data_IF_509669071377
#
_entry.id   IF_509669071377
#
_cell.length_a   1.000
_cell.length_b   1.000
_cell.length_c   1.000
_cell.angle_alpha   90.00
_cell.angle_beta   90.00
_cell.angle_gamma   90.00
#
_symmetry.space_group_name_H-M   'P 1'
#
loop_
_entity.id
_entity.type
_entity.pdbx_description
1 polymer ?
#
# COMPACT_ATOMS: atom_id res chain seq x y z
N UNK A 1 11.43 -35.70 -27.43
CA UNK A 1 10.42 -34.74 -27.57
C UNK A 1 9.30 -34.69 -27.10
N UNK A 2 8.77 -35.84 -27.22
CA UNK A 2 7.04 -35.90 -26.57
C UNK A 2 7.68 -35.96 -24.60
N UNK A 3 7.97 -36.27 -24.37
CA UNK A 3 8.55 -36.40 -22.45
C UNK A 3 8.97 -35.21 -22.61
N UNK A 4 10.10 -34.43 -23.01
CA UNK A 4 10.12 -32.66 -22.56
C UNK A 4 9.08 -32.21 -22.91
N UNK A 5 8.08 -32.27 -23.96
CA UNK A 5 7.15 -31.13 -23.75
C UNK A 5 5.99 -31.59 -22.67
N UNK A 6 5.48 -32.75 -22.28
CA UNK A 6 5.00 -33.25 -21.16
C UNK A 6 5.67 -32.72 -19.79
N UNK A 7 7.31 -32.87 -19.22
CA UNK A 7 7.61 -31.91 -18.69
C UNK A 7 7.23 -30.68 -18.33
N UNK A 8 7.65 -29.93 -19.64
CA UNK A 8 7.13 -28.40 -19.86
C UNK A 8 6.06 -27.97 -18.97
N UNK A 9 4.83 -29.12 -19.39
CA UNK A 9 3.82 -28.81 -19.24
C UNK A 9 2.97 -28.59 -18.17
N UNK A 10 3.97 -29.59 -17.10
CA UNK A 10 3.75 -30.34 -15.85
C UNK A 10 4.46 -29.02 -15.31
N UNK A 11 5.55 -28.16 -15.51
CA UNK A 11 6.08 -27.18 -14.73
C UNK A 11 5.88 -25.76 -14.88
N UNK A 12 5.11 -25.72 -15.86
CA UNK A 12 4.18 -24.41 -16.34
C UNK A 12 2.58 -25.24 -15.65
N UNK A 13 2.24 -25.55 -15.58
CA UNK A 13 0.78 -26.16 -14.30
C UNK A 13 1.34 -25.78 -13.13
N UNK A 14 2.25 -26.12 -12.59
CA UNK A 14 2.65 -25.86 -11.20
C UNK A 14 2.98 -24.53 -10.72
N UNK A 15 3.24 -24.26 -12.07
CA UNK A 15 3.73 -22.32 -11.45
C UNK A 15 2.23 -21.63 -12.13
N UNK A 16 1.33 -21.95 -12.32
CA UNK A 16 0.09 -21.34 -12.59
C UNK A 16 -0.34 -21.61 -11.35
N UNK A 17 -0.66 -22.99 -10.76
CA UNK A 17 -1.30 -23.29 -9.11
C UNK A 17 -0.53 -22.11 -8.20
N UNK A 18 0.66 -22.01 -8.36
CA UNK A 18 1.48 -21.52 -7.75
C UNK A 18 1.18 -20.13 -7.11
N UNK A 19 1.06 -19.20 -8.85
CA UNK A 19 0.21 -17.97 -9.11
C UNK A 19 -0.86 -17.41 -8.58
N UNK A 20 -2.18 -18.62 -8.85
CA UNK A 20 -3.24 -18.83 -8.65
C UNK A 20 -3.51 -18.62 -6.75
N UNK A 21 -2.40 -19.46 -6.17
CA UNK A 21 -2.97 -19.10 -5.16
C UNK A 21 -2.27 -18.09 -4.23
N UNK A 22 -0.72 -17.34 -5.22
CA UNK A 22 -0.50 -15.92 -4.41
C UNK A 22 -1.47 -15.24 -4.80
N UNK A 23 -1.73 -14.88 -5.93
CA UNK A 23 -3.19 -13.75 -6.15
C UNK A 23 -4.25 -14.46 -4.59
N UNK A 24 -5.11 -15.03 -4.62
CA UNK A 24 -5.91 -15.59 -3.44
C UNK A 24 -5.34 -15.13 -2.76
N UNK A 25 -4.48 -15.08 -1.82
CA UNK A 25 -3.46 -14.52 -0.86
C UNK A 25 -3.68 -13.39 -0.83
N UNK A 26 -3.32 -12.72 -2.05
CA UNK A 26 -3.51 -10.90 -2.03
C UNK A 26 -4.57 -10.78 -1.75
N UNK A 27 -5.25 -11.56 -2.30
CA UNK A 27 -7.11 -10.99 -2.61
C UNK A 27 -7.58 -11.06 -0.77
N UNK A 28 -7.25 -11.80 -0.32
CA UNK A 28 -7.62 -11.84 1.31
C UNK A 28 -6.87 -10.85 1.81
N UNK A 29 -5.78 -10.39 1.73
CA UNK A 29 -5.01 -9.89 2.40
C UNK A 29 -5.73 -7.94 1.85
N UNK A 30 -6.02 -7.56 0.78
CA UNK A 30 -6.75 -6.45 0.54
C UNK A 30 -7.88 -6.44 1.25
N UNK A 31 -8.67 -7.45 1.57
CA UNK A 31 -10.18 -7.78 2.34
C UNK A 31 -9.74 -7.44 3.47
N UNK A 32 -9.05 -8.17 4.32
CA UNK A 32 -8.65 -7.86 5.58
C UNK A 32 -8.04 -6.26 5.70
N UNK A 33 -7.12 -5.42 4.77
CA UNK A 33 -7.00 -4.37 5.16
C UNK A 33 -7.93 -3.83 4.88
N UNK A 34 -8.75 -3.55 4.09
CA UNK A 34 -10.26 -2.85 3.87
C UNK A 34 -11.56 -2.98 5.34
N UNK A 35 -11.58 -4.19 5.82
CA UNK A 35 -11.92 -4.42 6.79
C UNK A 35 -11.53 -3.76 8.00
N UNK A 36 -10.49 -3.96 8.08
CA UNK A 36 -9.70 -3.25 9.01
C UNK A 36 -9.56 -1.79 9.02
N UNK A 37 -9.89 -0.86 8.09
CA UNK A 37 -9.95 0.20 7.63
C UNK A 37 -11.43 0.36 8.43
N UNK A 38 -11.74 -0.21 7.76
CA UNK A 38 -13.94 0.22 8.10
C UNK A 38 -13.77 -0.06 9.60
N UNK A 39 -13.54 -0.90 10.08
CA UNK A 39 -13.38 -0.64 12.09
C UNK A 39 -13.21 0.20 12.12
N UNK A 40 -11.45 0.35 12.17
CA UNK A 40 -11.16 1.18 12.93
C UNK A 40 -10.49 2.35 12.88
N UNK A 41 -11.00 2.96 11.35
CA UNK A 41 -10.70 4.54 11.59
C UNK A 41 -12.40 4.85 11.78
N UNK A 42 -12.45 6.35 12.36
CA UNK A 42 -13.54 7.15 12.74
C UNK A 42 -14.17 8.19 11.06
N UNK A 43 -15.65 8.10 11.27
CA UNK A 43 -16.29 9.05 10.45
C UNK A 43 -16.13 10.31 11.05
N UNK A 44 -15.55 10.89 12.18
CA UNK A 44 -15.35 11.88 12.42
C UNK A 44 -14.22 12.85 11.72
N UNK A 45 -14.08 13.99 11.64
CA UNK A 45 -13.43 15.51 11.46
C UNK A 45 -13.62 15.07 9.53
N UNK A 46 -12.43 15.99 9.22
CA UNK A 46 -12.35 16.87 7.54
C UNK A 46 -11.29 16.22 6.59
N UNK A 47 -11.28 15.30 6.20
CA UNK A 47 -10.04 15.02 5.10
C UNK A 47 -8.78 15.91 5.04
N UNK A 48 -7.88 16.06 5.06
CA UNK A 48 -7.06 16.50 4.25
C UNK A 48 -6.90 17.14 2.87
N UNK A 49 -7.05 18.41 2.44
CA UNK A 49 -7.33 18.12 0.90
C UNK A 49 -5.78 18.20 0.46
N UNK A 50 -4.71 18.10 1.00
CA UNK A 50 -3.03 17.92 0.60
C UNK A 50 -2.42 17.16 1.88
N UNK A 51 -1.50 16.11 1.66
CA UNK A 51 -0.50 15.44 2.44
C UNK A 51 0.44 16.00 1.44
N UNK A 52 1.63 15.83 2.27
CA UNK A 52 2.95 15.55 2.40
C UNK A 52 3.51 14.48 1.54
N UNK A 53 4.60 14.24 1.38
CA UNK A 53 5.42 13.23 0.90
C UNK A 53 5.91 12.65 1.85
N UNK A 54 6.01 10.84 1.60
CA UNK A 54 6.82 10.09 2.93
C UNK A 54 7.69 10.01 3.37
N UNK A 55 8.42 10.71 2.00
CA UNK A 55 9.77 10.19 2.24
C UNK A 55 10.74 11.27 1.84
N UNK A 56 11.39 11.99 2.07
CA UNK A 56 12.12 13.80 1.37
C UNK A 56 13.02 12.90 0.34
N UNK A 57 13.68 11.72 0.55
CA UNK A 57 14.85 11.62 -0.31
C UNK A 57 13.99 10.14 -1.56
N UNK A 58 14.81 10.04 -2.26
CA UNK A 58 14.00 8.73 -3.05
C UNK A 58 13.48 8.74 -4.34
N UNK A 59 12.79 8.39 -4.75
CA UNK A 59 12.48 7.74 -5.88
C UNK A 59 11.28 7.16 -6.76
N UNK A 60 9.77 7.61 -7.12
CA UNK A 60 8.97 6.77 -7.40
C UNK A 60 9.33 5.47 -8.37
N UNK A 61 9.43 4.29 -7.86
CA UNK A 61 9.94 2.92 -8.89
C UNK A 61 8.82 2.73 -9.11
N UNK A 62 7.41 2.78 -8.88
CA UNK A 62 6.25 2.36 -9.76
C UNK A 62 4.83 3.46 -9.03
N UNK A 63 4.26 3.87 -9.56
CA UNK A 63 3.55 4.58 -9.76
C UNK A 63 1.79 3.46 -9.98
N UNK A 64 1.16 4.25 -9.40
CA UNK A 64 -0.51 4.20 -9.14
C UNK A 64 -1.28 3.67 -10.77
N UNK A 65 -1.03 2.62 -11.06
CA UNK A 65 -1.27 2.03 -12.81
C UNK A 65 -1.05 0.37 -12.86
N UNK A 66 -1.59 0.53 -13.67
CA UNK A 66 -1.67 -1.30 -14.18
C UNK A 66 -0.57 -1.82 -14.68
N UNK A 67 0.11 -2.73 -14.00
CA UNK A 67 1.66 -3.42 -14.16
C UNK A 67 1.52 -4.96 -14.59
N UNK A 68 2.33 -5.10 -15.51
CA UNK A 68 2.49 -6.84 -15.69
C UNK A 68 4.01 -7.05 -14.66
N UNK A 69 3.75 -8.04 -13.81
CA UNK A 69 4.78 -8.79 -13.09
C UNK A 69 5.04 -10.07 -13.28
N UNK A 70 5.55 -10.86 -13.48
CA UNK A 70 6.10 -12.68 -13.22
C UNK A 70 4.68 -12.87 -14.54
N UNK A 71 4.79 -11.83 -15.64
CA UNK A 71 3.40 -12.35 -17.09
C UNK A 71 1.98 -12.28 -16.57
N UNK A 72 2.16 -11.60 -14.87
CA UNK A 72 0.43 -11.70 -14.64
C UNK A 72 0.49 -9.48 -14.31
N UNK A 73 -1.12 -9.71 -15.60
CA UNK A 73 -1.23 -7.93 -15.13
C UNK A 73 -2.03 -8.29 -14.01
N UNK A 74 -1.40 -6.74 -13.38
CA UNK A 74 -2.48 -6.42 -11.76
C UNK A 74 -2.30 -5.02 -11.55
N UNK A 75 -3.60 -4.69 -11.01
CA UNK A 75 -3.28 -2.91 -10.84
C UNK A 75 -2.57 -2.74 -9.45
N UNK A 76 -1.70 -1.52 -9.55
CA UNK A 76 -0.49 -1.28 -8.44
C UNK A 76 -1.80 -0.07 -8.07
N UNK A 77 -2.39 -0.23 -7.27
CA UNK A 77 -3.09 1.09 -6.55
C UNK A 77 -2.44 1.67 -5.21
N UNK A 78 -0.93 2.23 -5.24
CA UNK A 78 -0.32 2.81 -4.53
C UNK A 78 1.00 2.86 -5.45
N UNK A 79 1.71 4.00 -4.49
CA UNK A 79 2.94 4.32 -5.09
C UNK A 79 3.59 3.53 -4.58
N UNK A 80 4.97 3.03 -5.16
CA UNK A 80 6.08 2.84 -4.11
C UNK A 80 7.32 3.37 -4.35
N UNK A 81 8.11 4.09 -3.64
CA UNK A 81 8.79 5.30 -2.65
C UNK A 81 10.49 4.58 -2.88
N UNK A 82 11.75 4.49 -4.08
CA UNK A 82 12.26 3.27 -3.65
C UNK A 82 13.41 4.26 -2.84
N UNK A 83 14.12 3.82 -1.78
CA UNK A 83 15.53 4.95 -0.71
C UNK A 83 16.04 3.64 -0.59
N UNK A 84 16.95 3.60 0.33
CA UNK A 84 17.97 3.21 0.61
C UNK A 84 16.97 2.55 1.96
N UNK A 85 18.08 1.42 2.55
CA UNK A 85 16.82 0.77 3.93
C UNK A 85 17.43 1.63 5.05
N UNK A 86 16.37 1.99 6.15
CA UNK A 86 16.71 2.56 6.76
C UNK A 86 16.36 4.66 7.00
N UNK A 87 15.94 4.67 5.74
CA UNK A 87 15.39 5.89 5.20
C UNK A 87 14.49 6.46 6.20
N UNK A 88 14.35 7.36 6.78
CA UNK A 88 12.91 7.94 7.28
C UNK A 88 11.96 7.97 6.42
N UNK A 89 10.57 7.37 7.18
CA UNK A 89 9.34 7.45 6.67
C UNK A 89 8.43 8.65 7.69
N UNK A 90 7.77 9.63 6.77
CA UNK A 90 7.19 10.33 7.81
C UNK A 90 5.54 10.53 7.19
N UNK A 91 4.69 10.79 8.56
CA UNK A 91 3.15 10.75 8.13
C UNK A 91 2.88 11.81 6.98
N UNK A 92 2.44 11.62 5.99
CA UNK A 92 1.94 12.52 4.97
C UNK A 92 1.23 13.47 5.69
N UNK A 93 0.06 12.97 6.68
CA UNK A 93 -0.69 13.80 6.69
C UNK A 93 -1.25 13.93 8.23
N UNK A 94 -1.74 14.72 9.64
CA UNK A 94 -1.95 14.84 10.82
C UNK A 94 -3.30 13.80 10.66
N UNK A 95 -3.11 13.24 12.03
CA UNK A 95 -4.39 12.15 12.29
C UNK A 95 -3.92 11.27 13.45
N UNK A 96 -4.53 9.74 13.43
CA UNK A 96 -4.39 9.29 14.34
C UNK A 96 -3.87 7.88 13.93
N UNK A 97 -3.02 7.11 14.42
CA UNK A 97 -2.62 5.63 14.50
C UNK A 97 -3.06 4.78 14.54
N UNK A 98 -4.22 4.22 13.79
CA UNK A 98 -5.05 3.21 14.04
C UNK A 98 -4.59 1.70 13.73
N UNK A 99 -3.22 1.57 12.81
CA UNK A 99 -2.79 0.03 12.94
C UNK A 99 -1.11 0.51 12.74
N UNK A 100 -0.02 -0.52 13.73
CA UNK A 100 0.69 -0.18 13.41
C UNK A 100 1.78 -1.99 14.38
N UNK A 101 1.77 -2.68 13.13
CA UNK A 101 2.63 -4.13 13.21
C UNK A 101 2.67 -4.85 12.39
N UNK A 102 3.08 -6.11 12.28
CA UNK A 102 3.64 -7.18 11.33
C UNK A 102 2.37 -7.26 10.24
N UNK A 103 2.05 -7.10 9.01
CA UNK A 103 0.61 -7.29 8.45
C UNK A 103 1.22 -8.30 6.87
N UNK A 104 0.60 -9.90 7.18
CA UNK A 104 1.40 -10.82 6.28
C UNK A 104 2.23 -10.06 5.01
N UNK A 105 1.79 -10.09 3.98
CA UNK A 105 2.54 -9.89 2.81
C UNK A 105 2.88 -8.38 2.67
N UNK A 106 2.34 -7.20 3.43
CA UNK A 106 2.62 -5.69 3.34
C UNK A 106 3.58 -5.87 4.64
N UNK A 107 4.10 -6.96 5.56
CA UNK A 107 5.35 -6.19 6.36
C UNK A 107 5.17 -5.76 7.70
N UNK A 108 6.08 -4.74 7.91
CA UNK A 108 5.40 -3.88 9.01
C UNK A 108 4.80 -3.12 8.45
N UNK A 109 3.98 -2.56 8.99
CA UNK A 109 2.94 -1.32 8.43
C UNK A 109 2.30 -0.38 9.42
N UNK A 110 2.16 0.31 8.66
CA UNK A 110 1.48 1.54 9.94
C UNK A 110 0.46 1.79 8.86
N UNK A 111 -0.93 2.31 9.19
CA UNK A 111 -2.42 3.12 8.69
C UNK A 111 -2.41 4.07 9.89
N UNK A 112 -2.80 5.75 9.45
CA UNK A 112 -3.16 6.81 9.83
C UNK A 112 -4.51 7.42 9.24
N UNK A 113 -5.26 7.15 10.26
CA UNK A 113 -6.55 7.98 9.99
C UNK A 113 -6.43 9.17 10.15
N UNK A 114 -7.08 10.15 9.32
CA UNK A 114 -6.55 11.58 9.27
C UNK A 114 -8.14 11.94 9.17
N UNK A 115 -9.18 11.24 10.00
CA UNK A 115 -10.74 12.03 9.43
C UNK A 115 -11.16 11.83 8.16
N UNK A 116 -12.35 12.25 8.32
CA UNK A 116 -13.09 12.58 6.58
C UNK A 116 -13.87 11.42 6.03
N UNK A 117 -12.59 10.34 6.24
CA UNK A 117 -12.81 8.35 5.95
C UNK A 117 -11.83 8.55 5.05
N UNK A 118 -10.42 9.56 5.16
CA UNK A 118 -9.54 9.24 4.70
C UNK A 118 -8.34 8.49 5.72
N UNK A 119 -6.97 7.49 4.67
CA UNK A 119 -6.34 6.75 5.83
C UNK A 119 -5.15 6.96 4.47
N UNK A 120 -3.76 6.91 5.35
CA UNK A 120 -2.76 6.19 4.38
C UNK A 120 -2.30 4.98 5.37
N UNK A 121 -1.63 4.10 4.17
CA UNK A 121 -1.00 3.03 4.75
C UNK A 121 0.28 3.02 4.55
N UNK A 122 1.32 2.34 5.06
CA UNK A 122 2.70 2.69 5.31
C UNK A 122 2.89 0.84 4.91
N UNK A 123 3.93 0.53 4.00
CA UNK A 123 3.99 -0.87 4.29
C UNK A 123 5.48 -0.73 3.59
N UNK A 124 6.36 -2.38 4.41
CA UNK A 124 7.34 -3.09 4.13
C UNK A 124 8.10 -2.21 5.02
N UNK A 125 8.07 -1.54 6.25
CA UNK A 125 8.62 -0.76 6.85
C UNK A 125 10.10 -1.92 7.50
N UNK A 126 11.49 -0.85 7.83
CA UNK A 126 12.26 -1.86 8.62
C UNK A 126 11.54 -2.02 10.10
N UNK A 127 11.75 -0.04 10.36
CA UNK A 127 11.16 -0.41 12.10
C UNK A 127 9.58 0.67 11.83
N UNK A 128 8.92 0.00 12.97
CA UNK A 128 7.67 1.02 13.35
C UNK A 128 8.45 1.79 14.28
N UNK A 129 7.77 2.96 14.51
CA UNK A 129 8.18 4.25 15.76
C UNK A 129 7.25 5.27 16.24
N UNK A 130 6.23 4.53 16.34
CA UNK A 130 4.77 4.66 16.61
C UNK A 130 3.47 3.88 17.05
N UNK A 131 3.14 4.17 17.81
CA UNK A 131 2.12 3.02 18.37
C UNK A 131 0.45 3.05 18.23
N UNK A 132 -0.22 2.29 17.99
CA UNK A 132 -1.58 2.44 17.81
C UNK A 132 -2.06 3.45 18.95
N UNK A 133 -3.50 4.40 18.22
CA UNK A 133 -3.39 5.50 19.35
C UNK A 133 -2.90 6.90 19.28
N UNK A 134 -1.45 6.97 18.87
CA UNK A 134 -0.81 8.14 18.89
C UNK A 134 -1.62 8.71 17.50
N UNK A 135 -1.74 10.39 18.44
CA UNK A 135 -1.98 10.94 17.35
C UNK A 135 -0.67 11.49 17.07
N UNK A 136 -0.41 12.16 15.45
CA UNK A 136 0.94 12.11 14.87
C UNK A 136 0.24 13.53 13.58
N UNK A 137 1.24 14.38 13.89
CA UNK A 137 1.52 15.56 12.97
C UNK A 137 1.66 15.60 11.40
N UNK A 138 1.58 16.18 10.17
CA UNK A 138 2.41 15.51 9.14
C UNK A 138 3.63 16.22 9.08
N UNK A 139 4.63 15.16 8.89
CA UNK A 139 5.65 15.16 9.24
C UNK A 139 6.65 14.75 10.15
N UNK A 140 5.88 14.02 11.14
CA UNK A 140 6.37 13.11 12.17
C UNK A 140 7.16 11.89 11.29
N UNK A 141 8.18 11.60 12.34
CA UNK A 141 8.65 9.72 11.54
C UNK A 141 7.66 9.04 12.12
N UNK A 142 7.16 8.25 11.47
CA UNK A 142 6.31 7.17 11.77
C UNK A 142 6.82 5.92 12.40
N UNK A 143 8.07 5.85 11.16
CA UNK A 143 9.43 4.50 11.09
C UNK A 143 10.53 4.78 9.85
N UNK A 144 10.64 3.79 9.68
CA UNK A 144 12.18 3.68 8.35
C UNK A 144 11.70 2.68 7.11
N UNK A 145 12.36 2.87 6.14
CA UNK A 145 11.91 2.12 4.68
C UNK A 145 12.78 0.79 5.23
N UNK A 146 12.38 -0.05 4.73
CA UNK A 146 12.67 -1.88 4.67
C UNK A 146 12.39 -2.31 3.66
N UNK A 147 12.40 -3.98 4.00
CA UNK A 147 12.41 -4.50 2.97
C UNK A 147 11.37 -6.26 3.57
N UNK A 148 10.64 -5.30 4.72
CA UNK A 148 9.80 -6.96 5.12
C UNK A 148 8.43 -7.30 4.81
N UNK A 149 8.06 -7.98 4.95
CA UNK A 149 6.97 -8.54 3.87
C UNK A 149 7.23 -9.19 2.63
N UNK A 150 6.34 -8.89 1.78
CA UNK A 150 7.06 -9.42 -0.14
C UNK A 150 7.03 -8.01 -0.27
N UNK A 151 8.52 -7.53 -0.55
CA UNK A 151 8.80 -6.70 -1.86
C UNK A 151 10.46 -7.51 -2.59
N UNK A 152 10.57 -6.62 -3.78
CA UNK A 152 11.80 -7.22 -4.39
C UNK A 152 13.12 -6.29 -4.28
N UNK A 153 12.91 -4.98 -3.06
CA UNK A 153 14.33 -4.26 -2.69
C UNK A 153 13.40 -3.24 -1.31
N UNK A 154 14.33 -2.50 -1.57
CA UNK A 154 13.55 -1.19 -0.06
C UNK A 154 12.94 -0.19 -0.67
N UNK A 155 11.72 0.00 -0.52
CA UNK A 155 10.88 1.05 -0.57
C UNK A 155 9.74 1.25 0.41
N UNK A 156 8.91 2.16 0.08
CA UNK A 156 7.73 2.13 1.05
C UNK A 156 6.69 2.02 -0.13
N UNK A 157 5.96 1.16 0.27
CA UNK A 157 4.96 1.21 -0.47
C UNK A 157 3.54 2.09 0.51
N UNK A 158 3.20 3.53 -0.66
CA UNK A 158 2.53 3.84 -0.32
C UNK A 158 0.85 4.00 -0.58
N UNK A 159 -0.07 4.23 0.00
CA UNK A 159 -1.32 3.95 0.11
C UNK A 159 -2.72 5.70 0.45
N UNK A 160 -3.04 6.03 -0.91
CA UNK A 160 -4.48 6.51 0.02
C UNK A 160 -5.61 6.07 -0.26
N UNK A 161 -6.56 5.43 1.05
CA UNK A 161 -7.95 5.41 0.94
C UNK A 161 -8.95 5.85 1.41
N UNK A 162 -9.82 6.31 0.41
CA UNK A 162 -11.39 6.94 1.37
C UNK A 162 -12.39 6.25 1.22
N UNK A 163 -13.37 6.43 2.07
CA UNK A 163 -14.46 5.50 2.22
C UNK A 163 -15.39 5.35 1.56
N UNK A 164 -15.47 6.88 0.65
CA UNK A 164 -16.32 7.39 -0.29
C UNK A 164 -15.42 7.86 -1.78
N UNK A 165 -14.59 7.04 -2.39
CA UNK A 165 -13.90 7.36 -3.49
C UNK A 165 -14.34 8.48 -4.32
N UNK A 166 -15.69 8.47 -5.07
CA UNK A 166 -16.26 9.64 -5.52
C UNK A 166 -16.44 11.00 -4.95
N UNK A 167 -15.92 11.24 -3.74
CA UNK A 167 -15.92 12.35 -3.00
C UNK A 167 -14.43 13.29 -3.27
N UNK A 168 -13.49 12.39 -3.93
CA UNK A 168 -12.09 12.81 -4.61
C UNK A 168 -12.43 14.07 -6.02
N UNK A 169 -11.95 14.96 -5.71
CA UNK A 169 -11.89 16.19 -6.71
C UNK A 169 -10.29 15.74 -7.30
N UNK A 170 -10.17 15.03 -8.22
CA UNK A 170 -9.06 14.47 -8.81
C UNK A 170 -9.10 14.59 -10.59
N UNK A 171 -8.40 14.92 -10.71
CA UNK A 171 -9.09 14.95 -12.52
C UNK A 171 -7.77 13.89 -13.21
N UNK A 172 -7.16 13.20 -12.62
CA UNK A 172 -6.57 12.51 -12.84
C UNK A 172 -6.94 10.77 -13.14
N UNK A 173 -6.91 9.88 -13.80
CA UNK A 173 -7.46 8.40 -14.29
C UNK A 173 -7.25 7.99 -13.15
N UNK A 174 -8.19 7.44 -11.98
CA UNK A 174 -8.03 7.20 -10.51
C UNK A 174 -8.58 6.05 -10.22
N UNK A 175 -9.58 5.82 -10.20
CA UNK A 175 -10.31 4.65 -10.13
C UNK A 175 -9.98 2.77 -10.24
N UNK A 176 -9.03 2.64 -9.72
CA UNK A 176 -9.16 0.98 -9.60
C UNK A 176 -10.34 0.28 -9.38
N UNK A 177 -10.89 -0.24 -10.69
CA UNK A 177 -12.07 -0.87 -10.51
C UNK A 177 -12.43 -1.81 -9.57
N UNK A 178 -11.42 -2.55 -8.68
CA UNK A 178 -11.23 -3.45 -7.92
C UNK A 178 -11.32 -2.05 -6.46
N UNK A 179 -11.43 -1.46 -6.57
CA UNK A 179 -10.68 -0.09 -5.63
C UNK A 179 -10.79 -0.13 -4.27
N UNK A 180 -11.88 -0.86 -3.65
CA UNK A 180 -11.52 -1.45 -2.20
C UNK A 180 -11.26 0.64 -1.54
N UNK A 181 -11.81 1.28 -1.85
CA UNK A 181 -11.71 3.02 -0.90
C UNK A 181 -10.02 3.40 -1.76
N UNK A 182 -9.28 2.22 -2.49
CA UNK A 182 -8.13 3.04 -2.85
C UNK A 182 -7.98 4.09 -4.36
N UNK A 183 -7.53 5.30 -3.80
CA UNK A 183 -7.32 6.89 -4.96
C UNK A 183 -5.90 6.71 -5.23
N UNK A 184 -5.98 7.54 -5.99
CA UNK A 184 -4.41 7.95 -6.67
C UNK A 184 -3.60 8.85 -5.50
N UNK A 185 -2.53 8.26 -5.27
CA UNK A 185 -2.02 9.29 -3.91
C UNK A 185 -1.58 10.88 -4.65
N UNK A 186 -1.20 10.62 -6.15
CA UNK A 186 -0.79 12.01 -6.60
C UNK A 186 -1.94 13.12 -6.72
N UNK A 187 -2.86 12.54 -6.39
CA UNK A 187 -4.14 13.33 -6.35
C UNK A 187 -4.32 14.61 -5.28
N UNK A 188 -3.62 14.00 -4.15
CA UNK A 188 -3.00 14.57 -2.54
C UNK A 188 -1.78 15.17 -2.39
N UNK A 189 -0.93 14.42 -2.58
CA UNK A 189 0.86 14.72 -3.05
C UNK A 189 0.80 15.76 -3.31
N UNK A 190 1.75 16.79 -2.45
CA UNK A 190 2.12 18.04 -2.43
C UNK A 190 3.87 17.97 -3.22
#
# INVERSE_FOLDING_TARGET
>A
ARKDAQNLLNQANKELEKLDKEHADLEKLEDAIQADIERLSSSGGVAPDKLSWPVRTGYVSSGYKWRRLGGTTSFHGAIDIAASRGTPIYAAGGGVVILARYYGNAGRTVFIDHGGGMTTLYFHMDKILVDVGQTVITGDQIGTIGTTGRTTGPHVHFETRLRNPGAANCSLPYLDPTSRGRVNPYCFLD
#
